data_IF_361159863372
#
_entry.id   IF_361159863372
#
_cell.length_a   1.000
_cell.length_b   1.000
_cell.length_c   1.000
_cell.angle_alpha   90.00
_cell.angle_beta   90.00
_cell.angle_gamma   90.00
#
_symmetry.space_group_name_H-M   'P 1'
#
loop_
_entity.id
_entity.type
_entity.pdbx_description
1 polymer ?
#
# COMPACT_ATOMS: atom_id res chain seq x y z
N UNK A 1 18.81 -39.38 -46.18
CA UNK A 1 18.47 -40.85 -45.45
C UNK A 1 18.20 -40.74 -44.20
N UNK A 2 17.19 -40.96 -43.37
CA UNK A 2 16.08 -41.76 -43.30
C UNK A 2 15.91 -42.32 -41.77
N UNK A 3 14.65 -42.23 -40.99
CA UNK A 3 13.55 -42.10 -41.18
C UNK A 3 12.98 -42.53 -39.53
N UNK A 4 11.64 -42.04 -39.03
CA UNK A 4 10.97 -41.74 -38.13
C UNK A 4 10.98 -42.41 -36.71
N UNK A 5 10.38 -41.91 -35.86
CA UNK A 5 9.23 -42.61 -34.79
C UNK A 5 7.79 -42.31 -35.34
N UNK A 6 7.40 -43.33 -35.06
CA UNK A 6 5.88 -43.59 -35.17
C UNK A 6 4.73 -42.88 -35.09
N UNK A 7 3.80 -42.54 -35.59
CA UNK A 7 2.20 -42.68 -35.70
C UNK A 7 1.77 -41.64 -34.46
N UNK A 8 1.22 -40.72 -35.30
CA UNK A 8 -0.44 -40.06 -35.05
C UNK A 8 -1.08 -40.89 -35.14
N UNK A 9 -2.10 -40.67 -34.03
CA UNK A 9 -3.95 -41.42 -34.29
C UNK A 9 -4.53 -39.94 -34.63
N UNK A 10 -5.61 -40.83 -35.51
CA UNK A 10 -6.71 -39.47 -36.41
C UNK A 10 -8.00 -39.18 -35.48
N UNK A 11 -8.79 -38.77 -35.93
CA UNK A 11 -9.72 -38.85 -35.32
C UNK A 11 -11.24 -39.30 -35.03
N UNK A 12 -12.14 -39.32 -33.91
CA UNK A 12 -13.52 -39.70 -34.12
C UNK A 12 -14.60 -38.90 -34.46
N UNK A 13 -15.07 -39.29 -35.25
CA UNK A 13 -16.26 -38.11 -35.42
C UNK A 13 -17.36 -38.47 -34.66
N UNK A 14 -18.31 -37.57 -34.11
CA UNK A 14 -19.63 -37.18 -33.38
C UNK A 14 -20.71 -38.95 -34.29
N UNK A 15 -21.80 -38.63 -33.54
CA UNK A 15 -22.68 -38.41 -33.07
C UNK A 15 -23.90 -38.19 -32.21
N UNK A 16 -24.84 -37.13 -31.32
CA UNK A 16 -25.39 -36.82 -30.22
C UNK A 16 -26.65 -37.83 -30.68
N UNK A 17 -27.32 -38.31 -29.56
CA UNK A 17 -28.94 -36.88 -28.61
C UNK A 17 -28.78 -37.24 -27.40
N UNK A 18 -28.92 -35.62 -26.97
CA UNK A 18 -30.72 -35.39 -26.03
C UNK A 18 -30.88 -35.67 -24.70
N UNK A 19 -31.01 -34.52 -23.81
CA UNK A 19 -32.28 -34.36 -23.31
C UNK A 19 -32.51 -33.03 -22.64
N UNK A 20 -32.70 -32.28 -23.04
CA UNK A 20 -33.80 -30.99 -22.58
C UNK A 20 -34.16 -31.28 -21.42
N UNK A 21 -34.57 -29.70 -20.49
CA UNK A 21 -35.12 -29.70 -19.16
C UNK A 21 -34.81 -29.77 -18.09
N UNK A 22 -34.99 -27.99 -17.52
CA UNK A 22 -36.08 -27.10 -17.54
C UNK A 22 -35.83 -25.89 -17.38
N UNK A 23 -36.04 -24.78 -17.23
CA UNK A 23 -35.81 -23.50 -17.09
C UNK A 23 -37.42 -23.00 -15.49
N UNK A 24 -36.74 -22.19 -14.73
CA UNK A 24 -37.70 -21.82 -13.53
C UNK A 24 -37.02 -22.03 -12.07
N UNK A 25 -37.20 -21.13 -11.31
CA UNK A 25 -37.32 -20.16 -10.45
C UNK A 25 -36.50 -19.45 -9.86
N UNK A 26 -36.69 -18.12 -10.17
CA UNK A 26 -36.35 -16.84 -9.70
C UNK A 26 -36.88 -16.33 -8.53
N UNK A 27 -36.84 -16.05 -7.24
CA UNK A 27 -37.63 -15.48 -6.46
C UNK A 27 -37.32 -13.63 -6.77
N UNK A 28 -38.53 -12.97 -6.45
CA UNK A 28 -38.82 -11.45 -6.98
C UNK A 28 -38.26 -10.71 -5.53
N UNK A 29 -37.56 -9.45 -6.35
CA UNK A 29 -37.60 -9.02 -5.41
C UNK A 29 -38.42 -7.65 -4.96
N UNK A 30 -38.78 -7.09 -3.76
CA UNK A 30 -40.62 -6.36 -4.09
C UNK A 30 -39.85 -5.14 -3.89
N UNK A 31 -40.45 -4.23 -4.57
CA UNK A 31 -39.88 -3.16 -4.94
C UNK A 31 -40.20 -2.18 -3.44
N UNK A 32 -39.98 -0.64 -3.46
CA UNK A 32 -39.54 -0.23 -2.49
C UNK A 32 -40.90 0.96 -2.06
N UNK A 33 -41.38 0.71 -0.70
CA UNK A 33 -42.40 2.14 -0.59
C UNK A 33 -42.07 3.42 -0.29
N UNK A 34 -43.15 4.17 -0.89
CA UNK A 34 -43.25 5.79 -0.71
C UNK A 34 -43.42 6.30 0.43
N UNK A 35 -42.85 7.53 0.66
CA UNK A 35 -42.59 8.16 1.66
C UNK A 35 -43.69 9.23 2.24
N UNK A 36 -43.91 9.33 3.34
CA UNK A 36 -44.80 10.26 4.23
C UNK A 36 -44.29 12.16 4.84
N UNK A 37 -44.97 12.59 5.36
CA UNK A 37 -44.52 13.78 4.74
C UNK A 37 -44.21 15.01 5.93
N UNK A 38 -43.75 15.88 5.14
CA UNK A 38 -43.05 17.27 5.81
C UNK A 38 -44.18 17.86 6.77
N UNK A 39 -43.29 18.33 7.95
CA UNK A 39 -44.11 19.17 8.94
C UNK A 39 -43.15 20.28 9.37
N UNK A 40 -43.88 21.56 9.34
CA UNK A 40 -43.54 22.70 8.64
C UNK A 40 -42.71 23.71 10.39
N UNK A 41 -42.10 24.46 10.26
CA UNK A 41 -42.32 26.13 11.18
C UNK A 41 -40.82 25.76 12.07
N UNK A 42 -39.97 26.71 12.16
CA UNK A 42 -40.58 28.08 12.94
C UNK A 42 -38.93 28.48 12.80
N UNK A 43 -38.71 30.23 12.47
CA UNK A 43 -38.17 31.02 12.67
C UNK A 43 -37.41 31.68 14.13
N UNK A 44 -36.08 32.42 14.00
CA UNK A 44 -35.63 33.59 14.98
C UNK A 44 -34.77 32.80 15.95
N UNK A 45 -33.91 33.79 16.11
CA UNK A 45 -33.27 34.98 15.75
C UNK A 45 -32.18 35.76 16.33
N UNK A 46 -31.53 36.60 15.91
CA UNK A 46 -30.08 37.21 16.36
C UNK A 46 -30.32 37.21 17.70
N UNK A 47 -28.79 38.29 18.23
CA UNK A 47 -28.50 38.80 18.83
C UNK A 47 -26.77 38.06 19.50
N UNK A 48 -25.61 38.84 19.37
CA UNK A 48 -24.74 39.64 19.80
C UNK A 48 -24.38 40.29 20.94
N UNK A 49 -23.33 39.70 21.67
CA UNK A 49 -22.25 40.75 21.71
C UNK A 49 -21.57 40.98 23.52
N UNK A 50 -20.27 40.84 23.24
CA UNK A 50 -19.72 41.46 24.26
C UNK A 50 -19.51 40.53 25.37
N UNK A 51 -17.89 40.06 25.80
CA UNK A 51 -16.46 40.65 25.93
C UNK A 51 -15.79 40.91 27.30
N UNK A 52 -14.37 40.12 27.51
CA UNK A 52 -13.95 40.02 28.43
C UNK A 52 -12.81 39.03 28.62
N UNK A 53 -11.43 39.51 28.71
CA UNK A 53 -10.31 38.84 28.69
C UNK A 53 -10.42 38.15 30.15
N UNK A 54 -9.91 37.14 30.16
CA UNK A 54 -8.93 36.24 31.52
C UNK A 54 -8.00 35.38 30.68
N UNK A 55 -6.60 35.32 31.38
CA UNK A 55 -5.44 34.42 31.06
C UNK A 55 -5.13 33.62 32.02
N UNK A 56 -5.65 32.09 31.60
CA UNK A 56 -5.11 30.55 32.29
C UNK A 56 -5.30 29.86 31.32
N UNK A 57 -4.12 29.09 31.27
CA UNK A 57 -3.53 28.08 31.07
C UNK A 57 -4.71 26.91 30.56
N UNK A 58 -4.10 26.53 28.66
CA UNK A 58 -4.88 25.43 28.23
C UNK A 58 -4.04 24.63 28.37
N UNK A 59 -5.03 23.09 28.57
CA UNK A 59 -4.24 22.02 28.17
C UNK A 59 -5.03 21.84 27.14
N UNK A 60 -3.87 20.88 26.19
CA UNK A 60 -4.13 20.28 24.82
C UNK A 60 -5.22 19.62 25.20
N UNK A 61 -6.27 19.65 24.61
CA UNK A 61 -7.22 18.53 24.39
C UNK A 61 -7.54 18.42 22.91
N UNK A 62 -6.77 17.09 22.76
CA UNK A 62 -6.87 16.71 21.61
C UNK A 62 -8.44 15.52 21.41
N UNK A 63 -9.36 16.09 20.53
CA UNK A 63 -10.74 15.65 20.21
C UNK A 63 -10.29 14.11 19.26
N UNK A 64 -11.04 13.35 20.16
CA UNK A 64 -10.87 12.32 19.43
C UNK A 64 -12.25 12.43 18.91
N UNK A 65 -12.18 12.02 17.12
CA UNK A 65 -13.41 11.84 16.39
C UNK A 65 -14.21 11.50 16.63
N UNK A 66 -15.67 11.13 17.32
CA UNK A 66 -16.79 9.91 17.39
C UNK A 66 -17.72 10.92 16.89
N UNK A 67 -18.22 10.02 16.00
CA UNK A 67 -19.36 10.82 15.56
C UNK A 67 -20.48 11.03 15.46
N UNK A 68 -21.26 12.13 15.59
CA UNK A 68 -23.22 12.51 15.26
C UNK A 68 -22.77 13.62 14.41
N UNK A 69 -23.43 13.69 13.39
CA UNK A 69 -23.64 14.64 12.32
C UNK A 69 -24.81 15.56 12.73
N UNK A 70 -24.66 16.99 12.43
CA UNK A 70 -25.87 17.56 12.15
C UNK A 70 -25.30 18.95 11.65
N UNK A 71 -25.61 19.48 10.47
CA UNK A 71 -24.24 20.65 9.52
C UNK A 71 -24.59 21.69 9.98
N UNK A 72 -23.03 21.85 9.58
CA UNK A 72 -22.86 23.42 8.65
C UNK A 72 -21.91 23.60 7.88
N UNK A 73 -21.05 23.27 6.94
CA UNK A 73 -20.35 22.91 6.07
C UNK A 73 -19.75 24.51 5.89
N UNK A 74 -18.74 24.90 6.74
CA UNK A 74 -17.61 26.07 6.19
C UNK A 74 -16.60 25.63 4.89
N UNK A 75 -16.02 25.72 4.36
CA UNK A 75 -14.85 25.79 3.73
C UNK A 75 -13.38 25.84 4.66
N UNK A 76 -13.46 24.57 4.27
CA UNK A 76 -11.57 23.86 4.94
C UNK A 76 -10.69 24.79 4.09
N UNK A 77 -10.02 25.84 5.23
CA UNK A 77 -8.97 26.33 4.80
C UNK A 77 -7.59 25.48 4.32
N UNK A 78 -6.83 25.54 3.11
CA UNK A 78 -6.19 24.69 2.37
C UNK A 78 -5.05 24.30 3.37
N UNK A 79 -4.67 23.47 3.82
CA UNK A 79 -3.59 23.18 4.59
C UNK A 79 -2.11 23.93 3.83
N UNK A 80 -1.48 24.70 5.10
CA UNK A 80 -0.39 25.44 4.80
C UNK A 80 0.55 24.70 4.06
N UNK A 81 1.72 25.24 3.59
CA UNK A 81 2.63 24.31 3.55
C UNK A 81 3.32 23.62 4.47
N UNK A 82 3.49 22.56 4.81
CA UNK A 82 4.39 22.14 5.87
C UNK A 82 5.93 22.21 5.17
N UNK A 83 6.58 22.93 5.83
CA UNK A 83 7.62 23.01 5.42
C UNK A 83 8.78 21.90 6.04
N UNK A 84 9.51 21.03 4.66
CA UNK A 84 10.14 20.20 5.22
C UNK A 84 11.93 20.71 5.33
N UNK A 85 12.70 20.83 6.21
CA UNK A 85 14.25 21.31 5.91
C UNK A 85 14.51 21.16 4.75
N UNK A 86 15.27 21.53 4.46
CA UNK A 86 16.05 21.20 2.91
C UNK A 86 17.17 20.72 3.42
N UNK A 87 17.30 19.40 2.70
CA UNK A 87 18.59 18.37 3.00
C UNK A 87 19.65 19.07 2.41
N UNK A 88 20.98 18.48 3.40
CA UNK A 88 22.10 19.80 3.37
C UNK A 88 22.36 18.83 1.78
N UNK A 89 23.41 20.20 0.74
CA UNK A 89 24.05 19.58 -0.67
C UNK A 89 24.87 19.01 -0.38
N UNK A 90 24.20 17.58 -0.94
CA UNK A 90 25.48 16.48 -1.84
C UNK A 90 25.31 17.23 -3.55
N UNK A 91 26.79 17.02 -3.69
CA UNK A 91 26.75 17.43 -5.32
C UNK A 91 26.14 16.66 -6.19
N UNK A 92 25.12 17.11 -6.66
CA UNK A 92 24.03 16.65 -7.66
C UNK A 92 25.45 16.48 -8.90
N UNK A 93 25.02 15.15 -9.70
CA UNK A 93 25.66 14.87 -10.56
C UNK A 93 25.02 15.40 -11.51
N UNK A 94 25.99 16.12 -12.75
CA UNK A 94 25.90 17.38 -13.56
C UNK A 94 24.44 17.13 -14.63
N UNK A 95 23.99 18.48 -14.35
CA UNK A 95 23.29 18.95 -15.55
C UNK A 95 21.69 17.80 -16.27
N UNK A 96 21.72 16.94 -15.60
CA UNK A 96 20.40 16.00 -16.50
C UNK A 96 19.51 16.87 -17.27
N UNK A 97 19.25 16.56 -18.01
CA UNK A 97 17.97 17.35 -18.29
C UNK A 97 16.79 16.23 -17.61
N UNK A 98 15.75 17.17 -16.86
CA UNK A 98 14.76 15.92 -16.63
C UNK A 98 13.53 15.15 -17.05
N UNK A 99 13.71 15.48 -18.32
CA UNK A 99 12.46 14.95 -19.09
C UNK A 99 13.98 12.91 -19.23
N UNK A 100 14.86 13.44 -19.25
CA UNK A 100 15.98 12.11 -19.77
C UNK A 100 15.80 11.46 -18.18
N UNK A 101 16.07 12.07 -17.18
CA UNK A 101 15.67 11.24 -15.50
C UNK A 101 14.36 10.80 -15.54
N UNK A 102 13.58 11.19 -15.61
CA UNK A 102 11.90 10.79 -15.65
C UNK A 102 11.55 9.77 -16.21
N UNK A 103 11.95 9.96 -18.18
CA UNK A 103 12.11 8.99 -18.50
C UNK A 103 12.21 7.28 -17.93
N UNK A 104 13.84 7.54 -17.89
CA UNK A 104 14.55 7.03 -16.92
C UNK A 104 14.04 6.28 -16.28
N UNK A 105 13.48 6.78 -14.93
CA UNK A 105 12.75 6.68 -14.26
C UNK A 105 11.45 5.61 -14.32
N UNK A 106 10.24 5.93 -15.60
CA UNK A 106 9.50 5.62 -16.12
C UNK A 106 9.98 4.39 -16.65
N UNK A 107 11.27 4.09 -17.38
CA UNK A 107 11.19 2.77 -18.29
C UNK A 107 11.80 1.86 -16.95
N UNK A 108 12.63 2.09 -15.75
CA UNK A 108 12.70 1.55 -14.61
C UNK A 108 11.60 0.87 -13.85
N UNK A 109 10.39 1.63 -13.59
CA UNK A 109 9.66 1.00 -12.98
C UNK A 109 8.48 0.31 -14.14
N UNK A 110 8.46 0.57 -15.08
CA UNK A 110 8.03 -0.35 -16.30
C UNK A 110 8.67 -2.28 -16.00
N UNK A 111 9.81 -1.86 -16.26
CA UNK A 111 10.51 -2.95 -15.75
C UNK A 111 10.60 -4.14 -14.78
N UNK A 112 10.61 -3.21 -13.21
CA UNK A 112 10.22 -3.94 -12.13
C UNK A 112 8.79 -4.10 -12.03
N UNK A 113 8.10 -3.79 -11.95
CA UNK A 113 6.21 -4.26 -12.39
C UNK A 113 6.28 -5.09 -13.46
N UNK A 114 6.49 -5.40 -14.47
CA UNK A 114 6.61 -6.46 -15.13
C UNK A 114 7.49 -7.16 -16.26
N UNK A 115 8.18 -8.08 -15.46
CA UNK A 115 9.25 -8.34 -15.61
C UNK A 115 8.69 -9.29 -16.70
N UNK A 116 10.01 -10.62 -17.10
CA UNK A 116 9.55 -11.02 -18.12
C UNK A 116 8.66 -12.13 -17.95
N UNK A 117 8.82 -12.27 -16.42
CA UNK A 117 8.09 -13.54 -16.17
C UNK A 117 6.89 -13.01 -15.02
N UNK A 118 6.36 -12.12 -15.33
CA UNK A 118 5.03 -11.24 -14.81
C UNK A 118 4.07 -11.79 -15.77
N UNK A 119 3.00 -11.84 -14.79
CA UNK A 119 1.59 -12.57 -15.35
C UNK A 119 1.43 -11.41 -16.75
N UNK A 120 0.73 -12.06 -17.65
CA UNK A 120 0.07 -11.01 -18.45
C UNK A 120 -0.39 -10.07 -18.15
N UNK A 121 -1.26 -9.76 -16.72
CA UNK A 121 -2.22 -8.90 -16.39
C UNK A 121 -1.67 -7.96 -16.10
N UNK A 122 0.19 -8.00 -16.02
CA UNK A 122 0.79 -6.46 -16.06
C UNK A 122 1.14 -5.65 -16.90
N UNK A 123 0.57 -6.10 -18.18
CA UNK A 123 1.02 -5.18 -19.33
C UNK A 123 0.15 -3.88 -19.84
N UNK A 124 -0.78 -3.64 -18.90
CA UNK A 124 -0.84 -2.50 -18.75
C UNK A 124 -0.59 -0.96 -17.93
N UNK A 125 0.14 -1.71 -16.86
CA UNK A 125 1.17 -1.13 -16.01
C UNK A 125 2.42 -0.75 -16.76
N UNK A 126 2.80 -1.54 -17.25
CA UNK A 126 4.56 -1.51 -18.27
C UNK A 126 4.34 -0.78 -19.25
N UNK A 127 2.91 -1.35 -20.39
CA UNK A 127 2.20 0.15 -21.55
C UNK A 127 2.12 1.43 -20.80
N UNK A 128 1.91 1.82 -19.53
CA UNK A 128 1.39 2.95 -19.38
C UNK A 128 2.73 3.93 -19.34
N UNK A 129 3.62 3.22 -18.22
CA UNK A 129 4.75 3.42 -17.46
C UNK A 129 6.51 4.02 -19.13
N UNK A 130 5.99 2.97 -19.70
CA UNK A 130 6.50 3.06 -21.50
C UNK A 130 6.02 3.85 -22.30
N UNK A 131 4.48 4.25 -22.13
CA UNK A 131 4.10 5.88 -23.02
C UNK A 131 4.76 6.80 -22.44
N UNK A 132 4.58 6.50 -21.04
CA UNK A 132 5.14 8.20 -20.60
C UNK A 132 6.89 8.24 -21.01
N UNK A 133 7.23 7.32 -20.75
CA UNK A 133 8.68 7.72 -21.09
C UNK A 133 8.95 7.65 -22.58
N UNK A 134 8.18 7.51 -23.08
CA UNK A 134 8.47 7.96 -24.92
C UNK A 134 7.71 8.58 -25.92
N UNK A 135 6.49 9.14 -25.35
CA UNK A 135 5.35 10.12 -25.71
C UNK A 135 5.77 11.51 -25.00
N UNK A 136 6.20 12.25 -26.30
CA UNK A 136 6.73 13.73 -25.84
C UNK A 136 5.78 14.82 -24.81
N UNK A 137 4.31 14.15 -25.22
CA UNK A 137 2.96 15.12 -24.33
C UNK A 137 2.77 14.52 -22.82
N UNK A 138 2.88 13.01 -22.84
CA UNK A 138 2.71 12.56 -21.26
C UNK A 138 4.03 12.71 -20.44
N UNK A 139 5.62 12.84 -21.44
CA UNK A 139 7.10 13.23 -21.01
C UNK A 139 7.13 14.45 -20.56
N UNK A 140 6.08 15.56 -20.88
CA UNK A 140 6.39 16.92 -20.84
C UNK A 140 5.11 17.43 -19.43
N UNK A 141 4.26 16.45 -19.47
CA UNK A 141 3.09 16.42 -18.02
C UNK A 141 3.90 16.11 -16.85
N UNK A 142 5.00 14.91 -17.06
CA UNK A 142 5.75 14.21 -16.53
C UNK A 142 6.61 15.39 -15.79
N UNK A 143 7.30 16.41 -16.79
CA UNK A 143 8.23 17.22 -16.40
C UNK A 143 7.65 18.11 -15.25
N UNK A 144 6.84 18.47 -15.39
CA UNK A 144 6.25 19.37 -14.13
C UNK A 144 5.62 19.01 -13.01
N UNK A 145 6.43 18.09 -12.58
CA UNK A 145 5.59 17.41 -11.33
C UNK A 145 6.94 17.08 -10.57
N UNK A 146 7.17 18.16 -9.90
CA UNK A 146 8.84 17.80 -8.92
C UNK A 146 9.18 16.40 -8.48
N UNK A 147 10.75 16.33 -8.76
CA UNK A 147 11.52 14.77 -8.95
C UNK A 147 10.94 14.01 -7.27
N UNK A 148 10.89 14.95 -6.22
CA UNK A 148 10.71 13.99 -5.13
C UNK A 148 9.13 13.71 -4.92
N UNK A 149 8.26 13.71 -6.04
CA UNK A 149 7.08 13.60 -5.99
C UNK A 149 6.95 12.27 -7.01
N UNK A 150 7.89 11.73 -7.51
CA UNK A 150 7.57 10.57 -8.05
C UNK A 150 6.71 10.45 -9.53
N UNK A 151 7.46 11.20 -10.18
CA UNK A 151 6.40 12.07 -11.19
C UNK A 151 5.97 11.59 -12.68
N UNK A 152 6.49 9.93 -12.73
CA UNK A 152 5.65 9.20 -13.84
C UNK A 152 5.14 8.08 -12.83
N UNK A 153 5.21 7.65 -11.63
CA UNK A 153 3.88 7.27 -10.42
C UNK A 153 2.91 8.09 -10.64
N UNK A 154 2.95 9.37 -9.96
CA UNK A 154 1.71 10.34 -9.67
C UNK A 154 1.05 10.63 -10.92
N UNK A 155 1.72 10.67 -12.07
CA UNK A 155 1.06 11.32 -13.81
C UNK A 155 -0.52 9.59 -13.67
N UNK A 156 0.53 8.36 -13.88
CA UNK A 156 -0.10 7.45 -13.82
C UNK A 156 -1.24 7.31 -12.87
N UNK A 157 -1.26 7.90 -11.90
CA UNK A 157 -2.19 7.91 -10.84
C UNK A 157 -3.00 8.50 -11.23
N UNK A 158 -2.81 9.95 -11.78
CA UNK A 158 -3.75 10.99 -12.14
C UNK A 158 -4.80 10.45 -12.94
N UNK A 159 -4.21 10.02 -14.15
CA UNK A 159 -4.58 9.77 -15.58
C UNK A 159 -6.03 8.66 -14.95
N UNK A 160 -5.93 7.87 -14.52
CA UNK A 160 -6.17 6.95 -13.45
C UNK A 160 -7.06 6.89 -13.03
N UNK A 161 -7.26 8.30 -11.82
CA UNK A 161 -8.14 8.95 -11.18
C UNK A 161 -9.47 9.94 -12.17
N UNK A 162 -8.90 10.55 -12.76
CA UNK A 162 -9.21 10.68 -14.10
C UNK A 162 -10.09 10.45 -15.12
N UNK A 163 -9.77 9.59 -15.51
CA UNK A 163 -10.64 8.70 -16.44
C UNK A 163 -12.08 7.95 -15.86
N UNK A 164 -11.87 8.16 -14.81
CA UNK A 164 -13.40 7.87 -14.36
C UNK A 164 -14.59 8.41 -14.49
N UNK A 165 -14.06 9.96 -14.07
CA UNK A 165 -14.72 11.09 -14.43
C UNK A 165 -15.19 11.58 -16.15
N UNK A 166 -13.64 11.38 -16.80
CA UNK A 166 -13.57 12.43 -18.37
C UNK A 166 -13.15 11.37 -19.10
N UNK A 167 -12.89 10.06 -18.96
CA UNK A 167 -11.99 8.92 -19.58
C UNK A 167 -12.96 8.48 -21.12
N UNK A 168 -12.25 9.13 -22.41
CA UNK A 168 -13.08 8.47 -23.35
C UNK A 168 -13.69 6.90 -23.48
N UNK A 169 -14.62 6.15 -23.81
CA UNK A 169 -14.44 4.87 -24.19
C UNK A 169 -13.51 3.87 -24.66
N UNK A 170 -12.73 4.02 -25.43
CA UNK A 170 -11.40 3.48 -25.88
C UNK A 170 -10.28 3.53 -24.96
N UNK A 171 -10.42 4.68 -24.44
CA UNK A 171 -9.23 4.50 -23.31
C UNK A 171 -9.82 3.35 -21.84
N UNK A 172 -10.94 3.67 -21.79
CA UNK A 172 -11.69 3.31 -20.25
C UNK A 172 -11.46 1.57 -20.46
N UNK A 173 -11.69 1.12 -21.81
CA UNK A 173 -11.70 -0.43 -21.37
C UNK A 173 -10.95 -0.93 -21.63
N UNK A 174 -9.70 -0.13 -21.32
CA UNK A 174 -8.09 -1.42 -20.93
C UNK A 174 -8.43 -1.63 -19.60
N UNK A 175 -8.71 -0.24 -18.44
CA UNK A 175 -8.48 -0.58 -17.08
C UNK A 175 -9.96 -1.39 -16.00
N UNK A 176 -8.90 -2.21 -15.73
CA UNK A 176 -9.69 -3.24 -15.24
C UNK A 176 -10.86 -2.90 -13.88
N UNK A 177 -11.60 -3.16 -13.45
CA UNK A 177 -12.64 -3.16 -12.85
C UNK A 177 -12.55 -3.86 -11.17
N UNK A 178 -12.45 -4.33 -9.93
CA UNK A 178 -12.77 -5.15 -9.42
C UNK A 178 -13.41 -6.64 -9.62
N UNK A 179 -13.22 -7.46 -9.26
CA UNK A 179 -13.24 -8.77 -10.05
C UNK A 179 -13.72 -8.83 -11.72
N UNK A 180 -13.31 -8.08 -12.30
CA UNK A 180 -13.81 -7.95 -13.97
C UNK A 180 -12.58 -8.17 -14.45
N UNK A 181 -12.40 -8.69 -15.84
CA UNK A 181 -11.75 -9.49 -16.51
C UNK A 181 -10.67 -7.61 -17.25
N UNK A 182 -9.33 -8.27 -17.38
CA UNK A 182 -8.07 -7.25 -18.31
C UNK A 182 -8.17 -8.04 -20.01
N UNK A 183 -8.49 -6.77 -20.54
CA UNK A 183 -8.51 -6.58 -21.63
C UNK A 183 -6.76 -7.41 -22.05
N UNK A 184 -6.61 -7.88 -23.53
CA UNK A 184 -5.40 -8.16 -23.56
C UNK A 184 -4.71 -6.75 -24.45
N UNK A 185 -3.30 -6.56 -24.60
CA UNK A 185 -2.77 -5.29 -25.47
C UNK A 185 -3.57 -5.55 -26.64
N UNK A 186 -3.64 -4.44 -27.50
CA UNK A 186 -3.81 -3.56 -28.58
C UNK A 186 -2.61 -2.33 -29.27
N UNK A 187 -2.91 -2.52 -30.43
CA UNK A 187 -2.55 -1.07 -30.74
C UNK A 187 -2.92 0.34 -30.43
N UNK A 188 -4.16 0.17 -30.06
CA UNK A 188 -5.39 1.17 -29.57
C UNK A 188 -4.75 1.94 -28.63
N UNK A 189 -4.11 1.30 -27.52
CA UNK A 189 -4.15 1.78 -25.96
C UNK A 189 -3.02 3.05 -25.90
N UNK A 190 -2.00 3.27 -26.45
CA UNK A 190 -0.94 4.36 -26.56
C UNK A 190 -1.66 5.61 -27.32
N UNK A 191 -2.35 5.44 -28.66
CA UNK A 191 -2.91 6.56 -29.14
C UNK A 191 -4.49 7.26 -28.62
N UNK A 192 -4.83 5.89 -27.69
CA UNK A 192 -6.04 6.84 -26.93
C UNK A 192 -5.61 7.35 -25.40
N UNK A 193 -4.58 6.88 -25.01
CA UNK A 193 -3.62 7.60 -23.61
C UNK A 193 -3.23 8.62 -24.05
N UNK A 194 -2.58 8.74 -24.63
CA UNK A 194 -2.08 10.22 -25.53
C UNK A 194 -2.94 10.97 -25.65
N UNK A 195 -4.05 11.10 -26.46
CA UNK A 195 -5.49 11.52 -27.39
C UNK A 195 -6.16 12.40 -25.57
N UNK A 196 -6.17 11.23 -24.50
CA UNK A 196 -6.51 11.76 -23.23
C UNK A 196 -5.59 12.78 -22.52
N UNK A 197 -4.42 12.28 -22.43
CA UNK A 197 -3.70 13.30 -21.75
C UNK A 197 -3.58 14.69 -22.00
N UNK A 198 -3.24 14.79 -23.75
CA UNK A 198 -3.29 16.09 -24.35
C UNK A 198 -4.45 16.50 -23.94
N UNK A 199 -5.51 15.94 -24.20
CA UNK A 199 -7.08 16.98 -24.32
C UNK A 199 -7.15 16.88 -23.00
N UNK A 200 -6.57 16.44 -21.75
CA UNK A 200 -7.03 16.80 -20.05
C UNK A 200 -5.88 17.89 -19.28
N UNK A 201 -4.32 17.63 -20.10
CA UNK A 201 -3.34 18.19 -19.59
C UNK A 201 -3.59 18.96 -18.64
N UNK A 202 -4.30 20.36 -18.68
CA UNK A 202 -4.72 20.87 -17.16
C UNK A 202 -5.24 20.16 -16.16
N UNK A 203 -6.40 19.45 -16.40
CA UNK A 203 -7.35 18.44 -15.52
C UNK A 203 -5.97 17.91 -14.79
N UNK A 204 -4.79 17.21 -15.41
CA UNK A 204 -4.02 16.09 -14.75
C UNK A 204 -2.44 16.97 -14.14
N UNK A 205 -2.01 18.06 -14.52
CA UNK A 205 -1.33 18.80 -14.19
C UNK A 205 -2.13 19.56 -12.51
N UNK A 206 -3.17 19.73 -12.44
CA UNK A 206 -4.02 20.40 -11.49
C UNK A 206 -3.72 18.96 -10.27
N UNK A 207 -4.17 17.91 -10.87
CA UNK A 207 -4.38 17.10 -9.66
C UNK A 207 -3.11 16.29 -9.26
N UNK A 208 -2.13 16.26 -10.30
CA UNK A 208 -0.75 16.07 -9.52
C UNK A 208 -0.06 17.44 -8.49
N UNK A 209 -0.57 18.45 -8.68
CA UNK A 209 -0.28 19.45 -8.02
C UNK A 209 -1.02 18.97 -6.07
N UNK A 210 -1.90 18.99 -6.16
CA UNK A 210 -3.29 18.27 -5.32
C UNK A 210 -2.31 17.37 -4.31
N UNK A 211 -2.23 16.06 -5.15
CA UNK A 211 -2.06 14.89 -4.14
C UNK A 211 -0.34 13.86 -4.54
N UNK A 212 -0.38 13.43 -3.46
CA UNK A 212 0.58 12.78 -3.53
C UNK A 212 0.60 11.11 -3.81
N UNK A 213 1.14 10.84 -4.62
CA UNK A 213 1.52 9.38 -5.30
C UNK A 213 1.21 8.42 -3.62
N UNK A 214 0.53 7.29 -3.23
CA UNK A 214 0.85 6.32 -2.68
C UNK A 214 0.91 5.10 -2.53
N UNK A 215 1.65 4.50 -2.33
CA UNK A 215 2.81 3.26 -2.55
C UNK A 215 1.83 2.32 -1.23
N UNK A 216 0.20 2.11 -1.06
CA UNK A 216 0.13 1.12 -0.75
C UNK A 216 -0.30 -0.41 -1.54
N UNK A 217 0.48 -1.26 -0.68
CA UNK A 217 0.48 -2.70 -1.03
C UNK A 217 0.07 -3.63 -0.19
N UNK A 218 -1.08 -3.70 -0.22
CA UNK A 218 -2.14 -4.70 0.74
C UNK A 218 -1.34 -6.03 1.20
N UNK A 219 -0.44 -6.95 -0.07
CA UNK A 219 -0.06 -7.55 -0.02
C UNK A 219 0.96 -8.30 0.56
N UNK A 220 1.62 -6.94 1.21
CA UNK A 220 2.96 -6.86 2.37
C UNK A 220 2.68 -7.52 4.07
N UNK A 221 1.02 -7.93 3.92
CA UNK A 221 0.84 -8.83 5.44
C UNK A 221 1.57 -9.86 5.15
N UNK A 222 1.81 -10.36 4.02
CA UNK A 222 2.02 -11.71 3.69
C UNK A 222 3.61 -11.49 4.39
N UNK A 223 4.77 -10.90 4.18
CA UNK A 223 6.03 -10.76 4.63
C UNK A 223 5.53 -10.67 6.53
N UNK A 224 4.72 -9.74 6.73
CA UNK A 224 4.63 -9.83 8.22
C UNK A 224 3.91 -10.58 8.83
N UNK A 225 2.69 -11.29 8.59
CA UNK A 225 2.27 -12.12 9.67
C UNK A 225 2.86 -13.10 9.69
N UNK A 226 4.71 -14.18 9.16
CA UNK A 226 5.28 -14.83 9.83
C UNK A 226 5.97 -14.21 10.80
N UNK A 227 6.61 -13.19 10.39
CA UNK A 227 7.10 -11.80 11.70
C UNK A 227 6.50 -12.07 12.64
N UNK A 228 4.90 -11.90 12.98
CA UNK A 228 4.43 -11.79 13.85
C UNK A 228 3.78 -13.20 14.57
N UNK A 229 3.64 -14.05 13.86
CA UNK A 229 3.73 -15.47 14.40
C UNK A 229 4.65 -16.13 14.98
N UNK A 230 5.83 -15.60 14.83
CA UNK A 230 7.22 -15.90 15.30
C UNK A 230 7.22 -14.87 16.85
N UNK A 231 6.91 -14.04 16.97
CA UNK A 231 6.79 -12.97 17.88
C UNK A 231 5.74 -13.83 19.03
N UNK A 232 4.57 -13.86 18.16
CA UNK A 232 3.47 -14.16 19.40
C UNK A 232 3.79 -15.99 20.08
N UNK A 233 4.68 -16.56 19.10
CA UNK A 233 5.35 -18.21 19.64
C UNK A 233 6.34 -17.92 20.69
N UNK A 234 6.92 -16.35 20.88
CA UNK A 234 8.02 -16.53 21.88
C UNK A 234 7.56 -15.82 22.89
N UNK A 235 6.05 -15.02 22.75
CA UNK A 235 5.72 -14.15 23.81
C UNK A 235 4.35 -14.24 24.11
N UNK A 236 3.88 -14.34 24.94
CA UNK A 236 2.21 -14.83 25.27
C UNK A 236 1.58 -13.73 25.30
N UNK A 237 1.54 -12.43 25.18
CA UNK A 237 1.30 -11.58 25.49
C UNK A 237 0.47 -11.29 24.13
N UNK A 238 -0.98 -10.57 24.49
CA UNK A 238 -1.69 -10.06 22.97
C UNK A 238 -0.69 -9.01 22.57
N UNK A 239 -0.86 -9.05 21.06
CA UNK A 239 0.04 -7.85 20.33
C UNK A 239 -0.63 -6.20 20.39
N UNK A 240 -0.14 -5.63 21.06
CA UNK A 240 -0.77 -4.11 20.35
C UNK A 240 0.24 -3.85 18.89
N UNK A 241 -0.37 -3.76 18.21
CA UNK A 241 0.24 -3.32 16.31
C UNK A 241 0.24 -1.87 16.14
N UNK A 242 1.10 -1.48 15.63
CA UNK A 242 1.55 -0.37 15.44
C UNK A 242 2.56 -0.25 13.88
N UNK A 243 0.99 0.21 12.94
CA UNK A 243 1.78 0.63 11.75
C UNK A 243 2.18 1.90 11.63
N UNK A 244 3.27 1.79 10.94
CA UNK A 244 4.43 3.49 10.68
C UNK A 244 4.46 3.53 9.59
N UNK A 245 3.58 4.46 9.17
CA UNK A 245 3.59 5.19 7.18
C UNK A 245 2.10 3.90 7.09
N UNK A 246 1.13 4.24 7.87
CA UNK A 246 0.29 2.95 7.84
C UNK A 246 -0.81 3.58 6.48
N UNK A 247 -0.66 5.07 5.89
CA UNK A 247 -1.45 5.76 5.17
C UNK A 247 -2.91 5.56 5.41
N UNK A 248 -3.73 4.59 4.72
CA UNK A 248 -5.28 4.74 5.19
C UNK A 248 -5.42 3.15 5.97
N UNK A 249 -4.68 2.34 6.41
CA UNK A 249 -4.51 1.74 7.30
C UNK A 249 -4.82 0.47 7.19
N UNK A 250 -4.53 0.04 6.14
CA UNK A 250 -4.67 -1.13 5.28
C UNK A 250 -3.69 -2.43 5.59
N UNK A 251 -2.87 -2.18 6.23
CA UNK A 251 -1.48 -2.86 6.76
C UNK A 251 -2.08 -3.37 8.32
N UNK A 252 -3.10 -2.93 9.05
CA UNK A 252 -3.46 -3.09 10.60
C UNK A 252 -4.28 -4.05 10.49
N UNK A 253 -4.30 -4.58 9.25
CA UNK A 253 -5.79 -5.81 9.14
C UNK A 253 -4.81 -7.27 9.11
N UNK A 254 -3.85 -7.50 9.48
CA UNK A 254 -3.33 -9.28 9.26
C UNK A 254 -4.11 -10.11 9.43
N UNK A 255 -5.03 -9.76 10.77
CA UNK A 255 -5.96 -10.86 11.18
C UNK A 255 -7.14 -10.99 10.88
N UNK A 256 -7.14 -10.04 9.75
CA UNK A 256 -8.81 -10.02 8.71
C UNK A 256 -8.47 -10.53 7.31
N UNK A 257 -7.21 -10.75 6.59
CA UNK A 257 -7.29 -11.13 5.57
C UNK A 257 -6.72 -13.07 5.18
N UNK A 258 -6.91 -13.55 4.42
CA UNK A 258 -6.52 -15.19 4.09
C UNK A 258 -5.34 -14.94 3.59
N UNK A 259 -4.27 -15.79 3.71
CA UNK A 259 -2.75 -15.45 3.67
C UNK A 259 -2.30 -17.09 2.80
N UNK A 260 -2.13 -17.43 2.05
CA UNK A 260 -1.52 -18.35 1.12
C UNK A 260 0.03 -18.61 0.72
N UNK A 261 0.74 -19.50 1.17
CA UNK A 261 1.95 -19.51 1.40
C UNK A 261 2.46 -20.74 -0.22
N UNK A 262 2.82 -20.63 -0.95
CA UNK A 262 3.04 -21.96 -1.75
C UNK A 262 4.54 -22.48 -1.54
N UNK A 263 4.91 -23.38 -1.16
CA UNK A 263 5.99 -23.76 -1.01
C UNK A 263 6.56 -24.69 -2.32
N UNK A 264 7.59 -25.01 -2.37
CA UNK A 264 8.88 -25.26 -3.06
C UNK A 264 8.17 -26.59 -3.57
N UNK A 265 7.76 -27.35 -2.70
CA UNK A 265 7.16 -29.01 -2.86
C UNK A 265 5.97 -29.15 -3.23
N UNK A 266 5.42 -27.91 -3.64
CA UNK A 266 3.68 -27.78 -4.14
C UNK A 266 2.85 -28.12 -3.51
N UNK A 267 3.39 -27.84 -1.38
CA UNK A 267 2.18 -27.80 -0.72
C UNK A 267 1.74 -26.29 -0.57
N UNK A 268 0.91 -26.32 0.20
CA UNK A 268 0.98 -24.54 0.91
C UNK A 268 0.59 -24.60 2.08
N UNK A 269 0.48 -23.34 2.72
CA UNK A 269 0.18 -23.27 4.04
C UNK A 269 -0.49 -22.06 4.23
N UNK A 270 -1.33 -21.94 5.02
CA UNK A 270 -2.54 -20.79 4.55
C UNK A 270 -2.67 -20.63 6.69
N UNK A 271 -3.25 -19.36 6.30
CA UNK A 271 -3.43 -18.56 8.08
C UNK A 271 -4.35 -17.63 7.44
N UNK A 272 -5.25 -17.32 8.87
CA UNK A 272 -6.70 -16.23 8.75
C UNK A 272 -7.75 -17.19 8.27
N UNK A 273 -9.09 -16.13 8.37
CA UNK A 273 -10.23 -17.09 7.61
C UNK A 273 -10.17 -17.31 6.14
N UNK A 274 -11.03 -18.63 6.32
CA UNK A 274 -11.08 -18.68 4.98
C UNK A 274 -12.16 -18.26 4.04
N UNK A 275 -12.89 -17.79 4.83
CA UNK A 275 -13.61 -16.69 4.20
C UNK A 275 -13.69 -15.05 4.38
N UNK A 276 -12.91 -14.85 4.41
CA UNK A 276 -12.17 -13.43 3.97
C UNK A 276 -12.39 -12.82 2.73
N UNK A 277 -12.95 -11.96 2.83
CA UNK A 277 -13.18 -11.22 1.26
C UNK A 277 -11.19 -10.96 0.59
N UNK A 278 -10.96 -10.75 0.91
CA UNK A 278 -9.23 -10.36 0.91
C UNK A 278 -8.52 -11.53 1.35
N UNK A 279 -7.72 -12.65 0.18
CA UNK A 279 -6.92 -13.58 -0.51
C UNK A 279 -6.01 -12.92 -0.52
N UNK A 280 -4.58 -13.18 0.22
CA UNK A 280 -3.29 -13.11 -0.50
C UNK A 280 -2.32 -14.38 -0.74
N UNK A 281 -1.26 -14.25 -1.75
CA UNK A 281 -0.42 -15.18 -1.95
C UNK A 281 0.80 -15.03 -2.32
N UNK A 282 1.54 -15.84 -1.92
CA UNK A 282 2.84 -15.43 -2.62
C UNK A 282 3.41 -17.27 -2.55
N UNK A 283 4.63 -17.05 -3.34
CA UNK A 283 5.48 -18.03 -3.52
C UNK A 283 6.99 -17.99 -2.60
N UNK A 284 6.76 -19.08 -1.63
CA UNK A 284 7.74 -19.32 -0.74
C UNK A 284 9.05 -20.02 -1.44
N UNK A 285 10.42 -19.51 -1.11
CA UNK A 285 11.76 -19.65 -1.35
C UNK A 285 12.54 -20.34 -0.25
N UNK A 286 12.35 -21.59 -0.38
CA UNK A 286 12.95 -22.31 0.83
C UNK A 286 12.12 -22.41 2.04
N UNK A 287 12.23 -22.66 3.18
CA UNK A 287 11.23 -22.93 3.92
C UNK A 287 10.37 -21.59 5.04
N UNK A 288 9.35 -22.04 5.52
CA UNK A 288 8.84 -20.62 6.45
C UNK A 288 8.17 -21.45 7.80
N UNK A 289 8.46 -20.69 9.12
CA UNK A 289 7.94 -20.97 9.98
C UNK A 289 6.25 -21.03 9.68
N UNK A 290 5.61 -22.29 10.32
CA UNK A 290 3.83 -22.37 10.36
C UNK A 290 3.49 -20.72 10.30
N UNK A 291 2.44 -20.01 9.38
CA UNK A 291 2.28 -19.03 9.87
C UNK A 291 0.46 -19.32 10.69
N UNK A 292 0.86 -18.36 11.52
CA UNK A 292 -0.40 -18.18 11.97
C UNK A 292 -0.66 -17.05 12.65
N UNK A 293 -2.13 -16.11 12.60
CA UNK A 293 -2.71 -15.08 13.09
C UNK A 293 -2.35 -14.83 14.68
N UNK A 294 -1.77 -14.27 15.02
CA UNK A 294 -1.57 -13.52 16.14
C UNK A 294 -2.80 -12.87 16.77
N UNK A 295 -3.15 -13.49 18.44
CA UNK A 295 -4.32 -12.07 18.73
C UNK A 295 -3.41 -10.73 19.14
N UNK A 296 -4.02 -10.17 18.40
CA UNK A 296 -4.09 -8.65 18.61
C UNK A 296 -5.56 -7.99 19.26
N UNK A 297 -4.95 -7.33 20.11
CA UNK A 297 -5.49 -6.72 21.13
C UNK A 297 -5.73 -4.83 20.75
N UNK A 298 -4.97 -4.31 20.52
CA UNK A 298 -5.22 -2.83 20.10
C UNK A 298 -4.65 -2.87 18.61
N UNK A 299 -4.92 -2.04 17.82
CA UNK A 299 -4.12 -1.87 16.79
C UNK A 299 -4.12 0.01 16.82
N UNK A 300 -3.12 0.58 16.33
CA UNK A 300 -2.50 1.88 15.77
C UNK A 300 -1.99 2.40 14.67
N UNK A 301 -2.85 3.19 13.72
CA UNK A 301 -2.11 3.67 12.58
C UNK A 301 -1.12 5.04 13.03
N UNK A 302 0.21 5.21 12.07
CA UNK A 302 0.70 6.22 12.46
C UNK A 302 1.47 6.95 11.17
N UNK A 303 0.87 8.00 10.85
CA UNK A 303 1.72 8.66 9.73
C UNK A 303 1.15 10.59 9.88
N UNK A 304 2.39 10.78 8.71
CA UNK A 304 2.02 12.50 8.67
C UNK A 304 1.15 12.90 8.26
N UNK A 305 0.27 12.06 6.97
CA UNK A 305 -0.83 12.62 6.12
C UNK A 305 -1.86 11.25 6.54
N UNK A 306 -2.56 10.97 7.60
CA UNK A 306 -3.45 9.69 8.03
C UNK A 306 -4.77 9.95 6.79
N UNK A 307 -4.80 8.83 5.81
CA UNK A 307 -6.10 8.91 5.06
C UNK A 307 -7.39 7.96 5.52
N UNK A 308 -8.67 9.17 5.17
CA UNK A 308 -9.57 8.60 5.61
C UNK A 308 -10.35 7.69 4.76
N UNK A 309 -10.85 6.91 4.71
CA UNK A 309 -11.13 5.77 3.78
C UNK A 309 -13.05 6.08 3.61
N UNK A 310 -13.64 6.47 4.99
CA UNK A 310 -14.70 6.65 4.62
C UNK A 310 -15.11 7.91 3.87
N UNK A 311 -13.35 8.78 3.49
CA UNK A 311 -13.93 9.84 1.98
C UNK A 311 -14.12 8.92 1.02
N UNK A 312 -14.90 9.15 -0.01
CA UNK A 312 -14.98 8.43 -1.08
C UNK A 312 -14.13 8.81 -2.24
N UNK A 313 -13.69 10.17 -2.21
CA UNK A 313 -12.38 11.40 -3.14
C UNK A 313 -10.90 10.47 -2.55
N UNK A 314 -10.71 10.29 -1.39
CA UNK A 314 -9.56 9.72 -0.81
C UNK A 314 -9.82 8.23 -1.04
N UNK A 315 -10.76 7.23 -1.29
CA UNK A 315 -10.86 6.33 -1.12
C UNK A 315 -10.23 6.21 -2.80
N UNK A 316 -11.29 6.49 -3.74
CA UNK A 316 -11.07 6.62 -5.50
C UNK A 316 -9.49 7.03 -5.93
N UNK A 317 -8.95 8.14 -5.25
CA UNK A 317 -7.26 8.28 -5.04
C UNK A 317 -6.90 7.14 -4.60
N UNK A 318 -6.79 6.36 -3.80
CA UNK A 318 -5.82 5.87 -3.40
C UNK A 318 -6.25 4.28 -4.77
N UNK A 319 -7.30 3.96 -4.90
CA UNK A 319 -7.90 3.48 -6.12
C UNK A 319 -6.80 3.61 -7.54
N UNK A 320 -6.65 4.40 -7.84
CA UNK A 320 -5.75 5.18 -8.70
C UNK A 320 -4.56 4.87 -8.67
N UNK A 321 -3.75 4.83 -7.37
CA UNK A 321 -2.39 4.26 -7.27
C UNK A 321 -2.13 3.05 -7.35
N UNK A 322 -2.88 2.17 -7.26
CA UNK A 322 -3.08 1.00 -7.59
C UNK A 322 -2.71 0.61 -8.75
N UNK A 323 -1.56 -0.22 -8.99
CA UNK A 323 -1.00 -0.92 -10.66
C UNK A 323 -2.81 -1.11 -11.19
N UNK A 324 -2.71 -1.01 -12.60
CA UNK A 324 -4.60 -1.52 -13.22
C UNK A 324 -4.16 -2.71 -14.18
N UNK A 325 -3.93 -3.69 -12.81
CA UNK A 325 -3.77 -5.15 -12.90
C UNK A 325 -5.22 -5.56 -12.01
N UNK A 326 -5.95 -6.36 -12.44
CA UNK A 326 -7.26 -7.22 -12.45
C UNK A 326 -7.10 -7.48 -10.79
N UNK A 327 -6.07 -8.39 -10.19
CA UNK A 327 -6.00 -8.95 -8.72
C UNK A 327 -5.77 -7.98 -7.77
N UNK A 328 -4.84 -7.27 -8.07
CA UNK A 328 -4.64 -5.91 -7.51
C UNK A 328 -5.43 -4.91 -7.42
N UNK A 329 -6.66 -4.52 -7.91
CA UNK A 329 -7.54 -3.67 -7.67
C UNK A 329 -8.58 -4.40 -7.14
N UNK A 330 -8.63 -5.94 -7.35
CA UNK A 330 -9.72 -7.06 -6.76
C UNK A 330 -9.56 -6.61 -4.85
N UNK A 331 -8.32 -7.27 -4.64
CA UNK A 331 -7.80 -7.00 -3.01
C UNK A 331 -7.26 -6.12 -2.76
N UNK A 332 -7.27 -4.56 -3.63
CA UNK A 332 -7.21 -3.03 -3.04
C UNK A 332 -9.05 -2.84 -2.29
N UNK A 333 -9.98 -3.60 -3.42
CA UNK A 333 -11.36 -3.56 -3.08
C UNK A 333 -12.30 -3.75 -1.69
N UNK A 334 -11.30 -5.12 -1.70
CA UNK A 334 -11.79 -6.22 -0.55
C UNK A 334 -11.02 -5.42 0.88
N UNK A 335 -9.68 -4.72 0.63
CA UNK A 335 -9.01 -4.56 1.66
C UNK A 335 -9.75 -3.34 2.30
N UNK A 336 -10.20 -2.30 1.42
CA UNK A 336 -11.26 -1.30 1.89
C UNK A 336 -12.14 -1.65 2.22
N UNK A 337 -13.26 -2.16 1.91
CA UNK A 337 -14.27 -2.48 2.68
C UNK A 337 -14.13 -3.29 4.13
N UNK A 338 -12.82 -3.94 4.40
CA UNK A 338 -12.60 -4.73 5.93
C UNK A 338 -12.19 -3.46 6.55
N UNK A 339 -11.02 -2.47 5.87
CA UNK A 339 -11.22 -1.23 7.10
C UNK A 339 -11.95 -0.56 7.21
N UNK A 340 -12.77 -0.03 6.12
CA UNK A 340 -14.44 0.23 6.78
C UNK A 340 -14.89 -0.14 7.62
N UNK A 341 -15.38 -1.48 7.80
CA UNK A 341 -15.97 -2.56 8.76
C UNK A 341 -14.94 -2.50 9.92
N UNK A 342 -13.75 -2.10 10.10
CA UNK A 342 -13.20 -2.51 11.19
C UNK A 342 -12.02 -0.91 11.14
N UNK A 343 -12.47 0.00 11.56
CA UNK A 343 -11.79 1.05 11.16
C UNK A 343 -10.59 1.39 12.56
N UNK A 344 -9.67 1.25 11.91
CA UNK A 344 -8.41 1.52 13.09
C UNK A 344 -8.14 3.28 13.25
N UNK A 345 -7.50 3.07 14.66
CA UNK A 345 -7.28 5.06 15.03
C UNK A 345 -5.91 4.75 14.42
N UNK A 346 -5.59 6.62 13.84
CA UNK A 346 -4.50 6.72 13.52
C UNK A 346 -4.03 7.81 14.05
N UNK A 347 -2.43 8.01 14.85
CA UNK A 347 -1.87 9.21 15.04
C UNK A 347 -1.16 10.02 14.08
N UNK A 348 -2.02 10.97 13.66
CA UNK A 348 -1.34 11.78 13.29
C UNK A 348 0.60 12.09 13.43
N UNK A 349 1.49 12.26 12.95
CA UNK A 349 2.91 12.83 13.36
C UNK A 349 3.75 12.27 12.60
N UNK A 350 5.06 12.69 12.65
CA UNK A 350 6.32 12.10 12.41
C UNK A 350 6.84 11.28 13.32
N UNK A 351 7.48 9.76 12.75
CA UNK A 351 7.64 9.09 13.07
C UNK A 351 8.77 8.79 14.17
N UNK A 352 9.42 9.84 14.19
CA UNK A 352 10.80 10.00 15.21
C UNK A 352 10.09 10.77 16.61
N UNK A 353 8.72 11.57 16.31
CA UNK A 353 8.29 12.54 17.77
C UNK A 353 7.57 11.93 18.05
N UNK A 354 6.95 10.64 17.17
CA UNK A 354 5.11 9.98 17.66
C UNK A 354 5.69 8.67 19.01
N UNK A 355 6.68 8.44 18.87
CA UNK A 355 6.87 6.92 19.80
C UNK A 355 6.62 6.68 21.40
N UNK A 356 7.04 8.30 22.38
CA UNK A 356 5.97 8.60 23.64
C UNK A 356 4.86 8.21 23.57
N UNK A 357 4.04 8.92 21.93
CA UNK A 357 2.72 9.17 22.15
C UNK A 357 2.09 7.75 21.94
N UNK A 358 2.63 6.69 21.23
CA UNK A 358 2.52 5.58 20.77
C UNK A 358 2.12 4.28 22.07
N UNK A 359 3.37 4.91 22.70
CA UNK A 359 3.65 3.78 24.33
C UNK A 359 2.54 3.93 25.22
N UNK A 360 1.65 5.03 25.24
CA UNK A 360 1.10 5.62 26.28
C UNK A 360 -0.37 5.23 25.41
N UNK A 361 -0.88 4.84 24.40
CA UNK A 361 -1.86 4.24 23.64
C UNK A 361 -1.59 2.88 23.80
N UNK A 362 -0.70 2.12 24.71
CA UNK A 362 0.07 0.28 24.51
C UNK A 362 -0.95 0.29 26.06
N UNK A 363 -2.38 -1.13 25.60
CA UNK A 363 -2.89 -1.37 26.10
C UNK A 363 -1.73 -1.80 27.27
N UNK A 364 -2.26 -2.20 28.94
CA UNK A 364 -1.60 -2.95 30.45
C UNK A 364 -1.72 -4.76 29.69
N UNK A 365 -0.26 -5.04 29.79
CA UNK A 365 -0.47 -6.94 29.04
C UNK A 365 0.03 -7.02 28.19
N UNK A 366 -0.51 -5.80 26.71
CA UNK A 366 -0.33 -6.09 25.52
C UNK A 366 1.71 -5.80 25.09
N UNK A 367 1.53 -6.68 24.31
CA UNK A 367 3.35 -6.67 24.09
C UNK A 367 2.82 -5.34 22.71
N UNK A 368 3.76 -4.35 23.00
CA UNK A 368 3.95 -3.14 21.84
C UNK A 368 4.84 -3.57 20.69
N UNK A 369 4.28 -3.80 19.05
CA UNK A 369 4.78 -4.62 17.90
C UNK A 369 4.83 -3.43 17.30
N UNK A 370 6.09 -2.78 17.00
CA UNK A 370 5.79 -1.56 15.92
C UNK A 370 6.54 -2.23 14.22
N UNK A 371 5.33 -2.05 13.51
CA UNK A 371 5.63 -2.16 11.95
C UNK A 371 6.15 -1.32 11.21
N UNK A 372 6.49 -1.51 10.02
CA UNK A 372 6.85 -0.48 8.91
C UNK A 372 6.92 -1.60 7.86
N UNK A 373 6.15 -1.45 6.61
CA UNK A 373 6.75 -1.92 5.43
C UNK A 373 6.90 -0.50 4.43
N UNK A 374 8.30 -0.22 3.93
CA UNK A 374 8.93 0.85 3.21
C UNK A 374 8.80 2.41 3.34
N UNK A 375 8.32 2.11 4.43
CA UNK A 375 8.20 3.80 4.80
C UNK A 375 9.62 4.82 5.34
N UNK A 376 10.48 3.99 5.71
CA UNK A 376 11.71 4.76 6.06
C UNK A 376 12.64 5.42 4.95
N UNK A 377 12.38 4.63 3.78
CA UNK A 377 12.91 4.88 2.70
C UNK A 377 13.06 6.18 2.06
N UNK A 378 11.80 7.15 2.79
CA UNK A 378 11.66 8.45 2.78
C UNK A 378 12.27 9.30 3.96
N UNK A 379 12.87 8.86 4.69
CA UNK A 379 13.67 9.11 5.98
C UNK A 379 15.02 10.08 5.52
N UNK A 380 15.18 11.01 6.04
CA UNK A 380 16.17 11.66 5.23
C UNK A 380 17.47 10.56 6.30
N UNK A 381 19.10 9.78 6.18
CA UNK A 381 19.99 9.24 7.05
C UNK A 381 20.01 10.04 8.52
N UNK A 382 19.51 11.36 8.70
CA UNK A 382 19.86 11.80 10.24
C UNK A 382 17.89 11.36 10.79
N UNK A 383 17.12 11.54 10.40
CA UNK A 383 15.89 11.23 10.58
C UNK A 383 15.57 10.00 10.91
N UNK A 384 16.28 8.88 10.32
CA UNK A 384 15.88 7.65 10.23
C UNK A 384 17.19 7.01 11.55
N UNK A 385 18.38 7.66 11.41
CA UNK A 385 19.24 7.89 12.74
C UNK A 385 18.72 7.64 13.77
N UNK A 386 18.04 9.06 13.86
CA UNK A 386 16.85 9.69 14.91
C UNK A 386 15.91 8.81 15.64
N UNK A 387 15.03 8.02 14.71
CA UNK A 387 14.41 7.19 14.63
C UNK A 387 14.92 6.02 15.65
N UNK A 388 15.92 5.43 15.38
CA UNK A 388 16.43 4.13 15.99
C UNK A 388 16.83 4.66 17.12
N UNK A 389 17.75 5.67 17.20
CA UNK A 389 17.49 6.17 18.53
C UNK A 389 16.93 6.07 19.48
N UNK A 390 15.51 6.42 18.99
CA UNK A 390 14.10 6.75 19.76
C UNK A 390 13.74 5.28 20.23
N UNK A 391 13.47 4.28 19.53
CA UNK A 391 13.31 2.78 19.23
C UNK A 391 14.36 2.48 20.54
N UNK A 392 15.68 2.74 20.55
CA UNK A 392 16.82 2.03 21.52
C UNK A 392 16.26 2.90 22.79
N UNK A 393 15.83 3.99 22.87
CA UNK A 393 15.50 4.36 24.38
C UNK A 393 14.11 3.93 24.95
N UNK A 394 13.58 3.78 23.81
CA UNK A 394 12.33 3.10 24.80
C UNK A 394 12.26 1.85 24.87
N UNK A 395 13.06 1.01 24.03
CA UNK A 395 13.66 -0.60 24.71
C UNK A 395 13.78 -0.86 25.76
N UNK A 396 14.63 -0.02 26.22
CA UNK A 396 15.54 -0.03 27.44
C UNK A 396 14.76 0.18 28.77
N UNK A 397 13.36 0.54 28.58
CA UNK A 397 12.36 1.32 29.49
C UNK A 397 10.68 -0.02 29.57
N UNK A 398 10.72 -0.29 28.12
CA UNK A 398 9.45 -1.07 27.82
C UNK A 398 9.75 -1.71 26.50
N UNK A 399 8.85 -3.49 27.07
CA UNK A 399 8.86 -4.41 26.03
C UNK A 399 9.11 -4.25 24.92
N UNK A 400 9.36 -4.08 23.61
CA UNK A 400 8.72 -3.80 22.43
C UNK A 400 9.34 -4.86 21.14
N UNK A 401 8.22 -4.86 20.08
CA UNK A 401 9.56 -5.46 19.02
C UNK A 401 8.94 -4.72 17.90
N UNK A 402 10.19 -4.22 16.98
CA UNK A 402 9.94 -3.47 15.92
C UNK A 402 10.49 -4.39 14.64
N UNK A 403 9.22 -4.56 13.84
CA UNK A 403 9.38 -5.41 12.44
C UNK A 403 9.50 -4.63 11.00
N UNK A 404 10.73 -4.95 10.75
CA UNK A 404 10.46 -4.24 9.14
C UNK A 404 10.34 -4.68 7.97
N UNK A 405 9.76 -4.64 6.58
CA UNK A 405 10.07 -4.67 5.71
C UNK A 405 10.44 -3.10 4.21
N UNK A 406 11.47 -3.06 5.02
CA UNK A 406 11.83 -2.16 4.07
C UNK A 406 13.32 -2.31 2.86
N UNK A 407 13.48 -1.95 1.97
CA UNK A 407 14.43 -2.10 0.77
C UNK A 407 16.10 -1.82 1.91
N UNK A 408 17.41 -2.24 1.46
CA UNK A 408 18.58 -1.57 2.16
C UNK A 408 18.31 -0.08 1.45
N UNK A 409 18.97 0.11 2.77
CA UNK A 409 19.02 1.65 2.76
C UNK A 409 20.88 2.03 2.39
N UNK A 410 21.46 3.39 2.00
CA UNK A 410 20.07 4.00 1.32
C UNK A 410 19.90 3.34 -0.10
N UNK A 411 18.41 3.80 -0.70
CA UNK A 411 17.96 3.21 -1.94
C UNK A 411 18.86 3.47 -2.87
N UNK A 412 19.11 2.98 -3.83
CA UNK A 412 20.04 2.86 -4.96
C UNK A 412 20.74 1.86 -4.94
N UNK A 413 21.95 1.75 -5.99
CA UNK A 413 23.07 1.22 -6.78
C UNK A 413 24.54 0.93 -5.64
N UNK A 414 24.17 1.33 -4.64
CA UNK A 414 24.98 1.56 -3.26
C UNK A 414 24.28 1.20 -1.90
N UNK A 415 23.61 0.33 -1.47
CA UNK A 415 23.11 -0.05 -0.42
C UNK A 415 24.09 -0.18 0.56
N UNK A 416 23.74 0.25 1.96
CA UNK A 416 24.93 -0.02 2.72
C UNK A 416 24.19 -0.85 4.30
N UNK A 417 23.11 -1.29 4.00
CA UNK A 417 22.60 -2.09 4.97
C UNK A 417 20.82 -1.71 5.50
N UNK A 418 20.25 -2.18 6.26
CA UNK A 418 19.03 -2.78 6.71
C UNK A 418 18.36 -0.85 7.14
N UNK A 419 17.21 -0.66 6.97
CA UNK A 419 16.67 0.03 7.92
C UNK A 419 17.31 -0.05 9.70
N UNK A 420 17.15 -1.11 10.05
CA UNK A 420 17.29 -1.23 11.58
C UNK A 420 18.74 -1.26 12.17
N UNK A 421 19.79 -0.97 11.03
CA UNK A 421 21.30 -1.16 11.10
C UNK A 421 21.75 -2.61 11.25
N UNK A 422 20.71 -3.52 11.10
CA UNK A 422 21.16 -5.46 10.94
C UNK A 422 22.43 -5.54 10.34
N UNK A 423 23.42 -6.08 10.70
CA UNK A 423 24.43 -6.92 9.30
C UNK A 423 23.20 -8.00 8.34
N UNK A 424 23.90 -7.60 7.14
CA UNK A 424 23.33 -8.80 5.50
C UNK A 424 24.39 -9.20 5.14
N UNK A 425 24.03 -10.49 4.64
CA UNK A 425 24.79 -11.39 3.51
C UNK A 425 25.39 -10.45 3.05
N UNK A 426 26.93 -10.18 2.38
CA UNK A 426 27.46 -9.69 1.65
C UNK A 426 27.19 -9.83 0.19
N UNK A 427 26.80 -10.53 -0.28
CA UNK A 427 25.91 -10.68 -1.93
C UNK A 427 24.54 -10.05 -1.85
N UNK A 428 24.06 -10.26 -0.65
CA UNK A 428 22.31 -8.91 -1.11
C UNK A 428 22.65 -7.58 -1.44
N UNK A 429 23.85 -6.87 -0.78
CA UNK A 429 24.49 -5.72 -0.87
C UNK A 429 25.00 -5.52 -2.32
N UNK A 430 25.20 -6.93 -3.52
CA UNK A 430 25.58 -6.81 -4.62
C UNK A 430 24.95 -7.28 -5.56
N UNK A 431 23.84 -7.17 -4.78
CA UNK A 431 22.37 -7.76 -5.82
C UNK A 431 22.20 -6.80 -6.58
N UNK A 432 21.75 -6.35 -7.89
CA UNK A 432 21.18 -5.55 -8.67
C UNK A 432 19.76 -4.81 -8.92
N UNK A 433 18.74 -6.05 -7.43
CA UNK A 433 17.42 -5.88 -8.08
C UNK A 433 17.32 -5.26 -6.64
N UNK A 434 15.93 -4.82 -6.51
CA UNK A 434 15.25 -4.34 -4.94
C UNK A 434 14.54 -5.24 -4.85
N UNK A 435 14.75 -5.58 -3.41
CA UNK A 435 13.85 -6.35 -2.59
C UNK A 435 13.76 -5.68 -0.82
N UNK A 436 13.00 -6.09 -0.66
CA UNK A 436 12.54 -5.97 0.76
C UNK A 436 13.40 -6.74 1.72
N UNK A 437 14.25 -6.27 2.99
CA UNK A 437 14.80 -7.29 3.92
C UNK A 437 13.49 -7.06 5.34
N UNK A 438 13.37 -7.99 5.76
CA UNK A 438 12.82 -8.24 6.92
C UNK A 438 13.49 -8.73 8.13
N UNK A 439 13.50 -7.56 8.44
CA UNK A 439 14.46 -7.60 9.85
C UNK A 439 13.77 -7.25 11.47
N UNK A 440 14.03 -8.01 12.83
CA UNK A 440 13.47 -7.81 13.95
C UNK A 440 14.31 -7.52 14.22
N UNK A 441 13.95 -5.97 15.50
CA UNK A 441 14.75 -5.86 16.68
C UNK A 441 14.11 -5.69 17.43
N UNK A 442 13.84 -6.86 18.69
CA UNK A 442 13.08 -6.94 20.06
C UNK A 442 13.70 -6.23 21.04
N UNK A 443 13.06 -5.80 22.48
CA UNK A 443 13.74 -5.60 23.09
C UNK A 443 12.88 -6.43 24.52
N UNK A 444 13.67 -7.19 25.74
CA UNK A 444 12.87 -7.65 26.87
C UNK A 444 14.10 -7.58 27.50
N UNK A 445 13.26 -6.93 28.91
CA UNK A 445 13.71 -6.06 30.24
C UNK A 445 14.62 -4.96 30.04
N UNK A 446 14.81 -3.99 28.59
CA UNK A 446 16.01 -3.63 28.55
C UNK A 446 17.05 -4.24 27.57
N UNK A 447 17.00 -5.50 27.38
CA UNK A 447 18.21 -5.88 26.96
C UNK A 447 17.78 -6.05 25.08
N UNK A 448 18.20 -5.93 24.43
CA UNK A 448 18.29 -5.86 22.94
C UNK A 448 18.81 -7.16 21.78
N UNK A 449 17.16 -7.31 21.35
CA UNK A 449 17.74 -8.95 20.23
C UNK A 449 17.21 -8.06 18.60
N UNK A 450 18.28 -9.52 17.58
CA UNK A 450 18.09 -9.15 16.44
C UNK A 450 18.00 -10.24 15.87
N UNK A 451 17.44 -10.06 14.69
CA UNK A 451 16.81 -11.31 13.84
C UNK A 451 17.11 -10.61 12.49
N UNK A 452 17.75 -11.21 11.28
CA UNK A 452 17.35 -11.35 9.98
C UNK A 452 16.67 -12.28 9.87
N UNK A 453 15.52 -12.15 8.86
CA UNK A 453 14.21 -12.88 9.45
C UNK A 453 13.73 -13.58 7.53
N UNK A 454 14.69 -12.57 6.87
CA UNK A 454 14.49 -12.73 5.35
C UNK A 454 14.54 -11.88 4.57
N UNK A 455 13.86 -12.10 2.89
CA UNK A 455 13.91 -11.37 2.11
C UNK A 455 12.45 -11.26 1.53
N UNK A 456 11.99 -10.18 1.05
CA UNK A 456 10.58 -10.26 -0.13
C UNK A 456 10.76 -9.88 -1.43
N UNK A 457 9.49 -10.42 -2.46
CA UNK A 457 9.82 -9.36 -2.99
C UNK A 457 9.15 -7.87 -3.40
N UNK A 458 9.32 -6.87 -3.95
CA UNK A 458 8.08 -5.65 -3.08
C UNK A 458 6.96 -5.19 -3.60
N UNK A 459 6.54 -6.45 -3.68
CA UNK A 459 5.10 -6.50 -4.09
C UNK A 459 4.43 -7.74 -4.01
N UNK A 460 5.32 -8.57 -2.47
CA UNK A 460 4.80 -9.91 -1.76
C UNK A 460 4.73 -10.94 -2.74
N UNK A 461 5.29 -11.36 -4.40
CA UNK A 461 4.96 -11.96 -5.09
C UNK A 461 6.03 -13.27 -4.53
N UNK A 462 7.03 -13.35 -3.99
CA UNK A 462 7.65 -13.96 -3.15
C UNK A 462 8.37 -14.12 -2.13
N UNK A 463 8.04 -15.00 -1.03
CA UNK A 463 8.77 -14.60 0.25
C UNK A 463 9.87 -15.86 0.45
N UNK A 464 11.26 -15.29 0.77
CA UNK A 464 12.70 -16.19 0.86
C UNK A 464 12.80 -15.94 2.57
N UNK A 465 12.36 -16.94 3.74
CA UNK A 465 12.50 -17.16 5.16
C UNK A 465 13.86 -17.64 5.59
N UNK A 466 14.51 -16.75 6.45
CA UNK A 466 15.64 -17.28 6.97
C UNK A 466 15.41 -18.07 8.49
N UNK A 467 15.52 -19.34 8.22
CA UNK A 467 15.42 -20.21 9.34
C UNK A 467 16.11 -20.05 10.22
N UNK A 468 17.44 -20.30 10.19
CA UNK A 468 18.52 -19.91 10.91
C UNK A 468 18.78 -18.41 11.29
N UNK A 469 17.85 -17.63 12.21
CA UNK A 469 18.56 -16.18 12.28
C UNK A 469 20.33 -15.85 13.07
N UNK A 470 20.97 -15.81 12.29
CA UNK A 470 22.54 -16.15 12.41
C UNK A 470 22.65 -14.66 13.38
N UNK A 471 22.54 -14.83 14.51
CA UNK A 471 23.42 -14.02 15.15
C UNK A 471 24.50 -14.65 15.19
N UNK A 472 25.50 -14.14 14.26
CA UNK A 472 27.03 -14.24 14.30
C UNK A 472 27.75 -13.17 15.17
#
# INVERSE_FOLDING_TARGET
MGLDPPARRVPCDRPEPGCALGRDDVPAIPDPVEPLPRGDRHRAGDALARGGRELAGERLELRVLDGEAHGTTLPLPAPGPVDHPAADDEPADVDADPRTTIAGQARSIAAAWSPPDAPPSWWLTAATFTAIAEDDALLDLAATIPFDRLPPLLLSAAIRYHLDDRGPPELRRYYPSPGGSQRPPDGGFRPALRGFASSEAKALTDLCRQHRYQMTEVARCLDLLPALATIAAEDPRTIALVDLGTGAGLGLHPDRYHCTYRLPDGTALTAGDEHSPVHLSCDVRGALPPPRVPAIAARLGVDVEPLDLADERTARWLAACVPPEVDAVTRFSAAVDVARQHPAPTLRGDLVDVLPAVVERTPPGALLVLVDTYVHVFLPPGRLAAFRAGVDRLGRRTDLEWVSVDPLVPLGPAPTGTVQGLDVPPGWLEEDRVFGVIGRVGYRGGERHEQLLGRAHPGAAWLEWTPDGRQR
#
